data_IF_875394686775
#
_entry.id   IF_875394686775
#
_cell.length_a   1.000
_cell.length_b   1.000
_cell.length_c   1.000
_cell.angle_alpha   90.00
_cell.angle_beta   90.00
_cell.angle_gamma   90.00
#
_symmetry.space_group_name_H-M   'P 1'
#
loop_
_entity.id
_entity.type
_entity.pdbx_description
1 polymer ?
#
# COMPACT_ATOMS: atom_id res chain seq x y z
N UNK A 1 -3.23 -29.10 -12.04
CA UNK A 1 -1.77 -28.86 -11.54
C UNK A 1 -2.29 -27.25 -11.21
N UNK A 2 -2.96 -26.37 -11.63
CA UNK A 2 -3.25 -24.72 -11.54
C UNK A 2 -3.82 -24.70 -9.67
N UNK A 3 -4.50 -26.20 -9.49
CA UNK A 3 -5.54 -25.99 -8.59
C UNK A 3 -4.24 -25.53 -6.94
N UNK A 4 -3.78 -26.12 -7.05
CA UNK A 4 -2.83 -26.39 -5.65
C UNK A 4 -1.91 -25.09 -5.41
N UNK A 5 -1.76 -24.36 -6.77
CA UNK A 5 -1.18 -23.09 -7.03
C UNK A 5 -2.43 -21.45 -6.02
N UNK A 6 -3.71 -21.92 -6.82
CA UNK A 6 -4.50 -21.09 -6.74
C UNK A 6 -4.86 -21.26 -5.27
N UNK A 7 -4.96 -22.43 -4.69
CA UNK A 7 -5.66 -22.71 -3.25
C UNK A 7 -4.29 -21.72 -2.44
N UNK A 8 -3.21 -22.45 -2.41
CA UNK A 8 -2.23 -21.80 -1.69
C UNK A 8 -2.29 -20.38 -1.98
N UNK A 9 -2.28 -19.84 -2.66
CA UNK A 9 -2.28 -17.85 -3.24
C UNK A 9 -3.85 -17.52 -2.85
N UNK A 10 -4.70 -18.22 -2.51
CA UNK A 10 -6.00 -18.18 -1.57
C UNK A 10 -5.66 -17.64 -0.11
N UNK A 11 -5.14 -19.08 0.01
CA UNK A 11 -4.96 -19.28 1.70
C UNK A 11 -4.10 -17.98 2.28
N UNK A 12 -2.46 -18.09 1.25
CA UNK A 12 -1.98 -16.89 1.69
C UNK A 12 -2.65 -15.35 1.69
N UNK A 13 -3.60 -14.94 0.35
CA UNK A 13 -4.22 -13.91 0.92
C UNK A 13 -5.57 -13.78 1.87
N UNK A 14 -6.12 -14.60 2.42
CA UNK A 14 -7.12 -14.76 3.12
C UNK A 14 -6.07 -14.27 4.50
N UNK A 15 -4.60 -15.14 4.94
CA UNK A 15 -3.75 -14.76 6.10
C UNK A 15 -3.42 -13.49 6.10
N UNK A 16 -2.89 -12.56 4.71
CA UNK A 16 -2.98 -11.28 4.57
C UNK A 16 -3.82 -10.28 4.84
N UNK A 17 -5.24 -10.69 4.69
CA UNK A 17 -6.23 -9.85 4.70
C UNK A 17 -6.51 -10.21 6.32
N UNK A 18 -6.83 -10.97 7.13
CA UNK A 18 -6.89 -11.35 8.21
C UNK A 18 -5.72 -10.33 9.63
N UNK A 19 -4.61 -10.79 9.07
CA UNK A 19 -3.07 -9.71 9.76
C UNK A 19 -3.64 -8.35 9.61
N UNK A 20 -3.76 -7.98 8.50
CA UNK A 20 -4.47 -6.69 8.01
C UNK A 20 -5.02 -5.80 8.64
N UNK A 21 -6.63 -6.51 9.00
CA UNK A 21 -7.49 -6.01 9.30
C UNK A 21 -6.81 -6.21 11.28
N UNK A 22 -6.27 -7.12 11.66
CA UNK A 22 -6.19 -7.33 13.20
C UNK A 22 -5.24 -5.93 13.55
N UNK A 23 -3.86 -5.49 12.57
CA UNK A 23 -3.03 -4.29 12.54
C UNK A 23 -3.95 -3.39 12.64
N UNK A 24 -4.75 -2.71 11.61
CA UNK A 24 -5.49 -1.57 11.48
C UNK A 24 -6.64 -1.70 12.86
N UNK A 25 -7.41 -3.16 12.84
CA UNK A 25 -8.59 -2.90 14.32
C UNK A 25 -7.79 -2.54 15.44
N UNK A 26 -6.35 -2.79 15.85
CA UNK A 26 -5.83 -2.32 17.06
C UNK A 26 -5.35 -0.96 16.99
N UNK A 27 -5.42 -0.37 15.96
CA UNK A 27 -4.89 0.90 15.53
C UNK A 27 -6.06 2.13 15.96
N UNK A 28 -7.39 1.50 15.72
CA UNK A 28 -8.32 2.63 15.64
C UNK A 28 -9.60 1.77 16.46
N UNK A 29 -9.08 0.67 17.40
CA UNK A 29 -10.11 0.39 18.37
C UNK A 29 -11.77 -0.08 17.71
N UNK A 30 -11.68 -0.85 16.40
CA UNK A 30 -12.19 -1.93 15.54
C UNK A 30 -12.16 -2.93 14.95
N UNK A 31 -11.47 -3.88 16.11
CA UNK A 31 -10.92 -4.93 15.95
C UNK A 31 -11.96 -6.23 15.79
N UNK A 32 -13.24 -5.95 16.25
CA UNK A 32 -14.07 -6.69 15.65
C UNK A 32 -14.66 -6.70 14.18
N UNK A 33 -14.90 -5.23 13.97
CA UNK A 33 -15.67 -4.75 12.32
C UNK A 33 -14.69 -5.65 11.41
N UNK A 34 -13.41 -5.02 11.80
CA UNK A 34 -12.39 -5.05 10.64
C UNK A 34 -12.24 -6.91 10.61
N UNK A 35 -12.41 -7.73 11.82
CA UNK A 35 -11.92 -8.90 11.53
C UNK A 35 -13.15 -9.48 11.06
N UNK A 36 -14.74 -9.34 11.17
CA UNK A 36 -15.92 -9.62 10.68
C UNK A 36 -15.78 -9.21 8.78
N UNK A 37 -15.18 -8.64 8.86
CA UNK A 37 -15.46 -8.46 6.99
C UNK A 37 -14.37 -8.91 6.74
N UNK A 38 -12.73 -9.08 7.16
CA UNK A 38 -11.95 -9.85 6.68
C UNK A 38 -12.51 -11.29 7.04
N UNK A 39 -13.63 -12.06 7.61
CA UNK A 39 -14.31 -13.46 7.67
C UNK A 39 -15.12 -13.53 6.65
N UNK A 40 -15.65 -12.42 6.47
CA UNK A 40 -16.90 -12.56 5.30
C UNK A 40 -16.12 -12.78 3.72
N UNK A 41 -15.00 -12.03 3.82
CA UNK A 41 -13.93 -11.92 2.73
C UNK A 41 -13.31 -13.30 2.48
N UNK A 42 -12.88 -14.25 3.22
CA UNK A 42 -12.41 -15.19 3.35
C UNK A 42 -13.18 -16.13 3.07
N UNK A 43 -14.55 -16.36 3.74
CA UNK A 43 -15.79 -16.96 3.24
C UNK A 43 -16.17 -17.37 1.96
N UNK A 44 -15.79 -16.31 1.13
CA UNK A 44 -15.92 -16.48 -0.50
C UNK A 44 -15.00 -17.88 -1.25
N UNK A 45 -16.30 -18.40 -2.04
CA UNK A 45 -15.66 -19.67 -2.98
C UNK A 45 -13.98 -19.16 -3.15
N UNK A 46 -13.39 -20.39 -3.15
CA UNK A 46 -11.72 -20.01 -3.47
C UNK A 46 -12.08 -19.88 -5.50
N UNK A 47 -11.18 -19.17 -6.01
CA UNK A 47 -11.25 -18.73 -7.15
C UNK A 47 -11.07 -20.32 -7.78
N UNK A 48 -11.23 -20.53 -9.12
CA UNK A 48 -11.28 -21.77 -9.56
C UNK A 48 -10.20 -20.92 -11.15
N UNK A 49 -9.58 -19.90 -11.27
CA UNK A 49 -9.15 -19.66 -12.26
C UNK A 49 -8.10 -18.07 -11.81
N UNK A 50 -6.83 -18.24 -12.56
CA UNK A 50 -6.20 -16.83 -12.15
C UNK A 50 -6.52 -15.88 -12.36
N UNK A 51 -7.44 -15.31 -13.68
CA UNK A 51 -7.87 -14.28 -13.95
C UNK A 51 -9.04 -13.60 -12.23
N UNK A 52 -9.33 -14.58 -11.98
CA UNK A 52 -10.58 -14.59 -10.93
C UNK A 52 -9.73 -14.46 -9.37
N UNK A 53 -8.81 -14.96 -9.56
CA UNK A 53 -7.94 -14.63 -8.22
C UNK A 53 -7.66 -13.44 -8.06
N UNK A 54 -6.96 -12.50 -9.76
CA UNK A 54 -6.56 -11.21 -9.51
C UNK A 54 -7.70 -10.29 -9.30
N UNK A 55 -8.85 -10.60 -9.63
CA UNK A 55 -10.12 -9.84 -9.24
C UNK A 55 -10.64 -9.82 -7.51
N UNK A 56 -10.30 -11.12 -7.08
CA UNK A 56 -10.09 -11.25 -5.58
C UNK A 56 -9.12 -10.36 -4.71
N UNK A 57 -7.71 -10.59 -5.60
CA UNK A 57 -6.58 -9.71 -4.80
C UNK A 57 -7.38 -7.63 -4.78
N UNK A 58 -8.02 -7.51 -5.98
CA UNK A 58 -8.61 -6.16 -6.02
C UNK A 58 -9.40 -6.04 -4.88
N UNK A 59 -10.02 -6.70 -4.40
CA UNK A 59 -10.80 -6.66 -4.21
C UNK A 59 -10.54 -6.61 -2.29
N UNK A 60 -9.91 -6.98 -1.97
CA UNK A 60 -9.05 -7.32 -1.32
C UNK A 60 -8.02 -5.93 -0.47
N UNK A 61 -7.87 -5.75 -1.79
CA UNK A 61 -7.13 -3.96 -1.65
C UNK A 61 -7.54 -3.17 -1.38
N UNK A 62 -9.03 -2.85 -1.79
CA UNK A 62 -10.33 -1.98 -1.51
C UNK A 62 -10.86 -1.84 -0.53
N UNK A 63 -11.19 -3.16 0.18
CA UNK A 63 -11.22 -3.51 1.44
C UNK A 63 -10.38 -2.69 2.50
N UNK A 64 -8.93 -2.98 2.23
CA UNK A 64 -8.08 -2.84 3.06
C UNK A 64 -7.67 -1.33 2.67
N UNK A 65 -7.61 -0.42 1.98
CA UNK A 65 -8.48 1.08 1.51
C UNK A 65 -9.53 1.82 2.78
N UNK A 66 -10.65 0.76 2.59
CA UNK A 66 -11.25 1.53 3.52
C UNK A 66 -11.47 1.31 4.60
N UNK A 67 -10.54 0.61 5.10
CA UNK A 67 -10.29 0.14 6.85
C UNK A 67 -9.10 1.63 7.40
N UNK A 68 -8.32 1.85 6.28
CA UNK A 68 -7.35 3.11 6.21
C UNK A 68 -7.98 4.61 5.88
N UNK A 69 -9.32 4.53 5.73
CA UNK A 69 -10.19 5.80 4.92
C UNK A 69 -10.51 6.98 6.77
N UNK A 70 -10.06 6.55 7.43
CA UNK A 70 -10.72 7.78 8.63
C UNK A 70 -8.87 8.18 9.04
N UNK A 71 -7.96 8.41 8.36
CA UNK A 71 -6.48 8.70 8.75
C UNK A 71 -6.37 10.11 8.26
N UNK A 72 -6.90 11.47 8.78
CA UNK A 72 -6.15 12.47 8.19
C UNK A 72 -4.40 11.70 8.04
N UNK A 73 -4.31 12.28 6.19
CA UNK A 73 -2.81 11.93 5.53
C UNK A 73 -1.62 11.88 6.54
N UNK A 74 -1.22 11.07 7.31
CA UNK A 74 0.00 10.96 8.01
C UNK A 74 1.32 10.81 7.18
N UNK A 75 1.48 11.82 6.17
CA UNK A 75 2.68 11.99 5.65
C UNK A 75 2.29 11.70 3.96
N UNK A 76 0.96 11.66 3.30
CA UNK A 76 1.29 12.29 2.18
C UNK A 76 1.60 13.73 2.34
N UNK A 77 2.71 14.58 1.88
CA UNK A 77 3.03 16.04 1.65
C UNK A 77 2.01 16.55 0.50
N UNK A 78 1.26 17.40 0.78
CA UNK A 78 0.55 17.67 0.12
C UNK A 78 1.51 18.04 -1.33
N UNK A 79 0.44 17.61 -2.70
CA UNK A 79 0.96 18.37 -3.62
C UNK A 79 1.84 19.21 -3.65
N UNK A 80 1.17 20.31 -2.87
CA UNK A 80 1.65 21.70 -2.21
C UNK A 80 3.20 21.91 -1.49
N UNK A 81 3.65 20.54 -1.37
CA UNK A 81 4.55 20.40 -0.35
C UNK A 81 5.76 20.04 -1.42
N UNK A 82 5.62 19.81 -2.66
CA UNK A 82 5.92 19.67 -3.99
C UNK A 82 6.95 20.37 -4.66
N UNK A 83 5.38 21.68 -4.67
CA UNK A 83 6.02 23.05 -5.06
C UNK A 83 6.79 23.79 -4.58
N UNK A 84 6.92 23.42 -3.23
CA UNK A 84 8.05 24.35 -2.23
C UNK A 84 9.70 24.15 -3.05
N UNK A 85 9.56 22.54 -3.08
CA UNK A 85 11.41 22.32 -3.22
C UNK A 85 11.38 22.59 -5.16
N UNK A 86 10.17 23.29 -6.14
CA UNK A 86 10.45 24.06 -7.15
C UNK A 86 10.77 25.19 -7.18
N UNK A 87 10.69 26.03 -6.20
CA UNK A 87 10.33 27.37 -6.02
C UNK A 87 12.27 27.54 -5.19
N UNK A 88 12.71 26.51 -4.73
CA UNK A 88 14.19 26.58 -3.55
C UNK A 88 15.13 26.95 -5.48
N UNK A 89 15.48 27.75 -5.79
CA UNK A 89 16.47 27.98 -6.79
C UNK A 89 17.68 27.44 -5.70
N UNK A 90 18.77 26.32 -6.23
CA UNK A 90 19.56 26.21 -5.52
C UNK A 90 20.79 27.43 -6.27
N UNK A 91 21.78 28.16 -5.49
CA UNK A 91 22.41 29.32 -5.98
C UNK A 91 23.17 28.18 -7.43
N UNK A 92 22.96 28.37 -8.67
CA UNK A 92 24.03 27.54 -9.28
C UNK A 92 25.35 27.71 -9.15
N UNK A 93 26.10 27.02 -8.42
CA UNK A 93 27.45 27.30 -8.03
C UNK A 93 28.23 27.28 -9.46
N UNK A 94 28.72 28.57 -9.64
CA UNK A 94 29.83 28.39 -10.68
C UNK A 94 30.48 28.09 -10.14
N UNK A 95 31.13 27.32 -11.50
CA UNK A 95 32.07 26.05 -11.57
C UNK A 95 33.50 26.93 -10.86
N UNK A 96 34.51 26.26 -9.90
CA UNK A 96 35.26 26.85 -9.50
C UNK A 96 36.56 27.14 -10.73
N UNK A 97 36.48 28.48 -11.15
CA UNK A 97 37.67 29.29 -12.24
C UNK A 97 39.17 28.16 -12.51
N UNK A 98 39.16 26.93 -13.33
CA UNK A 98 40.36 26.92 -12.86
C UNK A 98 41.63 27.51 -13.69
N UNK A 99 42.09 28.25 -12.64
CA UNK A 99 43.44 28.19 -13.17
C UNK A 99 44.19 27.72 -12.56
N UNK A 100 44.52 26.68 -13.60
CA UNK A 100 46.05 25.99 -13.53
C UNK A 100 47.20 27.17 -13.06
N UNK A 101 47.41 26.97 -12.04
CA UNK A 101 49.15 27.32 -12.20
C UNK A 101 49.60 26.58 -12.44
N UNK A 102 50.36 26.90 -13.76
CA UNK A 102 51.38 26.07 -14.40
C UNK A 102 52.58 27.78 -14.34
N UNK A 103 53.97 27.28 -13.90
CA UNK A 103 55.03 28.19 -13.80
C UNK A 103 55.32 29.86 -14.92
#
# INVERSE_FOLDING_TARGET
>A
MNDVFLTREWNDLCHRVTRTASRLGRRFDRSDHFGQEAHDFCALAPPESYPELLVRVREATELAKAWQAPLPSCGRLSENSIDEALDESFPASDPPAWTASMV
#
